data_IF_127356007453
#
_entry.id   IF_127356007453
#
_cell.length_a   1.000
_cell.length_b   1.000
_cell.length_c   1.000
_cell.angle_alpha   90.00
_cell.angle_beta   90.00
_cell.angle_gamma   90.00
#
_symmetry.space_group_name_H-M   'P 1'
#
loop_
_entity.id
_entity.type
_entity.pdbx_description
1 polymer ?
#
# COMPACT_ATOMS: atom_id res chain seq x y z
N UNK A 1 0.17 -27.58 32.02
CA UNK A 1 -1.15 -26.86 31.83
C UNK A 1 -1.06 -25.54 31.00
N UNK A 2 -1.61 -25.32 30.13
CA UNK A 2 -1.42 -24.48 29.40
C UNK A 2 -1.78 -23.05 30.09
N UNK A 3 -2.97 -23.14 30.79
CA UNK A 3 -3.56 -21.55 31.53
C UNK A 3 -2.35 -21.25 32.56
N UNK A 4 -1.76 -22.21 33.70
CA UNK A 4 -1.03 -21.89 34.11
C UNK A 4 0.81 -21.14 33.51
N UNK A 5 1.03 -21.79 32.09
CA UNK A 5 2.24 -21.14 31.41
C UNK A 5 1.50 -19.82 30.93
N UNK A 6 0.53 -19.65 30.78
CA UNK A 6 -0.38 -18.29 29.86
C UNK A 6 -0.31 -17.07 31.38
N UNK A 7 -0.49 -17.62 32.35
CA UNK A 7 -0.30 -17.05 34.00
C UNK A 7 0.85 -16.32 34.39
N UNK A 8 1.67 -17.49 34.22
CA UNK A 8 3.14 -17.08 34.45
C UNK A 8 3.75 -16.29 33.19
N UNK A 9 3.20 -16.50 32.19
CA UNK A 9 4.01 -15.45 31.40
C UNK A 9 3.17 -13.90 31.21
N UNK A 10 2.06 -13.69 31.80
CA UNK A 10 1.36 -12.72 31.86
C UNK A 10 1.92 -11.45 33.12
N UNK A 11 2.81 -12.74 34.08
CA UNK A 11 3.30 -11.94 35.06
C UNK A 11 4.97 -11.21 35.04
N UNK A 12 5.47 -12.19 33.45
CA UNK A 12 6.98 -11.86 33.34
C UNK A 12 7.02 -10.30 32.90
N UNK A 13 7.22 -9.12 33.55
CA UNK A 13 7.10 -7.95 33.18
C UNK A 13 8.67 -7.42 32.28
N UNK A 14 9.63 -8.12 32.29
CA UNK A 14 10.79 -7.34 32.14
C UNK A 14 11.82 -8.43 30.86
N UNK A 15 10.61 -9.07 30.56
CA UNK A 15 11.23 -10.25 29.45
C UNK A 15 10.14 -10.73 28.52
N UNK A 16 10.65 -10.79 27.59
CA UNK A 16 9.55 -11.23 26.45
C UNK A 16 9.80 -13.02 26.56
N UNK A 17 8.14 -13.73 26.54
CA UNK A 17 7.85 -15.33 26.84
C UNK A 17 7.30 -15.60 25.80
N UNK A 18 8.28 -16.83 25.38
CA UNK A 18 7.90 -17.71 24.33
C UNK A 18 7.24 -19.13 24.87
N UNK A 19 6.05 -19.30 24.49
CA UNK A 19 5.48 -20.87 24.58
C UNK A 19 5.50 -21.41 23.93
N UNK A 20 6.29 -22.77 23.95
CA UNK A 20 6.38 -23.74 22.66
C UNK A 20 5.12 -24.79 23.26
N UNK A 21 4.33 -25.04 22.33
CA UNK A 21 3.02 -25.82 22.27
C UNK A 21 3.25 -27.05 21.21
N UNK A 22 3.39 -28.20 21.69
CA UNK A 22 3.45 -29.61 20.85
C UNK A 22 2.34 -30.23 20.62
N UNK A 23 1.62 -30.52 19.62
CA UNK A 23 0.49 -30.61 19.41
C UNK A 23 -0.02 -31.86 18.28
N UNK A 24 -0.50 -32.60 18.28
CA UNK A 24 -1.00 -33.57 17.26
C UNK A 24 -2.25 -32.87 16.07
N UNK A 25 -2.36 -32.89 14.86
CA UNK A 25 -2.86 -32.61 13.95
C UNK A 25 -4.29 -33.50 14.26
N UNK A 26 -5.40 -32.80 14.10
CA UNK A 26 -6.81 -33.47 14.19
C UNK A 26 -6.83 -34.32 15.47
N UNK A 27 -6.04 -34.76 16.42
CA UNK A 27 -6.30 -35.00 17.93
C UNK A 27 -7.97 -34.79 18.55
N UNK A 28 -8.96 -35.46 18.65
CA UNK A 28 -8.17 -37.19 18.59
C UNK A 28 -8.85 -37.98 17.99
N UNK A 29 -9.17 -37.41 16.77
CA UNK A 29 -9.62 -37.93 15.86
C UNK A 29 -8.85 -39.64 15.32
N UNK A 30 -9.94 -40.61 15.39
CA UNK A 30 -8.93 -41.85 15.24
C UNK A 30 -8.26 -42.49 14.67
N UNK A 31 -8.92 -41.95 12.69
CA UNK A 31 -7.82 -42.36 11.61
C UNK A 31 -7.42 -41.25 11.50
N UNK A 32 -7.56 -40.13 11.64
CA UNK A 32 -7.34 -38.64 11.24
C UNK A 32 -5.92 -38.04 11.56
N UNK A 33 -5.95 -38.34 13.12
CA UNK A 33 -5.23 -37.84 14.14
C UNK A 33 -3.45 -38.01 13.11
N UNK A 34 -2.59 -36.96 13.42
CA UNK A 34 -1.30 -37.10 12.86
C UNK A 34 -1.05 -37.42 10.97
N UNK A 35 -2.42 -36.96 10.35
CA UNK A 35 -2.14 -37.28 9.06
C UNK A 35 -2.31 -36.42 8.54
N UNK A 36 -1.45 -36.03 7.15
CA UNK A 36 -1.70 -34.91 5.98
C UNK A 36 -2.74 -34.59 5.79
N UNK A 37 -3.44 -35.88 5.15
CA UNK A 37 -5.23 -35.76 5.05
C UNK A 37 -5.88 -34.24 5.79
N UNK A 38 -5.51 -34.59 6.98
CA UNK A 38 -6.23 -33.93 8.35
C UNK A 38 -5.74 -32.53 7.95
N UNK A 39 -5.12 -31.59 6.99
CA UNK A 39 -4.96 -30.75 6.94
C UNK A 39 -5.84 -29.58 6.11
N UNK A 40 -6.27 -30.42 5.10
CA UNK A 40 -7.29 -28.73 4.53
C UNK A 40 -8.60 -30.54 3.89
N UNK A 41 -8.72 -31.85 4.14
CA UNK A 41 -9.61 -32.46 3.78
C UNK A 41 -10.71 -32.78 5.05
N UNK A 42 -11.84 -32.54 4.62
CA UNK A 42 -13.18 -33.05 5.61
C UNK A 42 -13.27 -34.42 6.08
N UNK A 43 -13.39 -34.25 7.47
CA UNK A 43 -13.39 -35.62 8.55
C UNK A 43 -14.16 -36.84 7.61
N UNK A 44 -15.33 -36.36 7.36
CA UNK A 44 -16.18 -37.07 6.58
C UNK A 44 -17.09 -37.89 8.12
N UNK A 45 -18.35 -37.80 7.98
CA UNK A 45 -19.56 -38.49 9.07
C UNK A 45 -19.56 -39.25 10.25
N UNK A 46 -18.35 -40.19 9.73
CA UNK A 46 -17.99 -41.56 10.27
C UNK A 46 -17.27 -41.09 11.35
N UNK A 47 -15.86 -40.35 11.12
CA UNK A 47 -15.01 -39.60 11.62
C UNK A 47 -15.30 -38.73 12.50
N UNK A 48 -16.04 -38.11 12.01
CA UNK A 48 -16.64 -36.76 13.41
C UNK A 48 -17.43 -37.41 14.09
N UNK A 49 -18.66 -38.54 14.03
CA UNK A 49 -19.05 -39.16 14.96
C UNK A 49 -18.03 -39.84 16.03
N UNK A 50 -16.73 -40.66 15.47
CA UNK A 50 -16.43 -40.99 16.61
C UNK A 50 -15.62 -40.20 17.19
N UNK A 51 -14.77 -39.23 16.77
CA UNK A 51 -14.22 -37.87 17.37
C UNK A 51 -14.99 -37.01 18.35
N UNK A 52 -16.80 -37.23 18.15
CA UNK A 52 -17.41 -36.66 19.56
C UNK A 52 -17.08 -37.72 20.26
N UNK A 53 -17.30 -39.08 20.13
CA UNK A 53 -17.17 -40.35 21.03
C UNK A 53 -16.14 -40.08 21.78
N UNK A 54 -14.83 -39.85 20.96
CA UNK A 54 -13.42 -39.80 21.88
C UNK A 54 -13.59 -38.18 23.23
N UNK A 55 -14.39 -37.70 22.83
CA UNK A 55 -14.13 -36.06 23.61
C UNK A 55 -15.62 -36.51 24.09
N UNK A 56 -16.21 -37.41 24.61
CA UNK A 56 -17.10 -37.23 25.23
C UNK A 56 -18.60 -36.94 25.18
N UNK A 57 -18.72 -36.67 23.52
CA UNK A 57 -19.89 -35.84 23.37
C UNK A 57 -20.89 -36.72 22.09
N UNK A 58 -21.95 -36.37 22.91
CA UNK A 58 -23.05 -37.07 21.72
C UNK A 58 -23.06 -36.94 20.15
N UNK A 59 -22.15 -37.57 19.29
CA UNK A 59 -22.26 -38.20 17.90
C UNK A 59 -23.42 -38.00 17.21
N UNK A 60 -24.37 -37.94 17.58
CA UNK A 60 -25.57 -37.27 17.22
C UNK A 60 -26.13 -35.81 16.39
N UNK A 61 -25.82 -34.89 17.91
CA UNK A 61 -26.36 -34.04 18.08
C UNK A 61 -24.76 -33.11 17.06
N UNK A 62 -25.85 -32.37 16.48
CA UNK A 62 -25.01 -31.37 15.21
C UNK A 62 -25.22 -29.98 15.98
N UNK A 63 -23.88 -29.23 16.00
CA UNK A 63 -23.63 -27.99 16.75
C UNK A 63 -24.14 -27.59 18.16
N UNK A 64 -24.55 -28.91 18.85
CA UNK A 64 -24.50 -28.96 20.75
C UNK A 64 -23.07 -28.44 21.48
N UNK A 65 -23.96 -27.08 22.02
CA UNK A 65 -23.10 -27.11 23.64
C UNK A 65 -23.98 -26.53 24.16
N UNK A 66 -23.58 -26.94 25.68
CA UNK A 66 -23.54 -27.28 26.72
C UNK A 66 -24.28 -26.23 27.18
N UNK A 67 -25.56 -26.09 27.98
CA UNK A 67 -26.50 -24.95 28.73
C UNK A 67 -25.53 -23.99 29.34
N UNK A 68 -24.51 -25.12 30.48
CA UNK A 68 -23.47 -24.33 31.08
C UNK A 68 -21.94 -23.17 30.40
N UNK A 69 -21.49 -24.08 29.37
CA UNK A 69 -21.08 -23.12 28.25
C UNK A 69 -21.46 -21.84 27.76
N UNK A 70 -22.82 -21.85 27.42
CA UNK A 70 -23.21 -20.72 26.53
C UNK A 70 -23.73 -19.58 27.57
N UNK A 71 -23.99 -20.12 28.68
CA UNK A 71 -24.40 -19.64 29.98
C UNK A 71 -23.03 -18.37 30.29
N UNK A 72 -22.34 -19.33 30.56
CA UNK A 72 -21.00 -19.07 30.97
C UNK A 72 -20.06 -18.27 30.13
N UNK A 73 -20.31 -18.31 28.63
CA UNK A 73 -19.54 -17.51 27.20
C UNK A 73 -20.97 -16.03 27.18
N UNK A 74 -21.89 -16.15 27.60
CA UNK A 74 -22.93 -15.12 27.90
C UNK A 74 -22.25 -13.74 28.61
N UNK A 75 -21.57 -14.41 29.52
CA UNK A 75 -21.11 -13.31 30.75
C UNK A 75 -19.91 -12.60 30.14
N UNK A 76 -19.80 -13.13 28.86
CA UNK A 76 -18.55 -11.83 28.51
C UNK A 76 -19.08 -10.51 27.83
N UNK A 77 -20.59 -10.80 27.72
CA UNK A 77 -21.33 -9.17 27.45
C UNK A 77 -21.54 -8.15 28.64
N UNK A 78 -21.46 -9.14 29.75
CA UNK A 78 -21.81 -8.42 31.05
C UNK A 78 -19.82 -7.59 31.49
N UNK A 79 -19.03 -8.22 31.24
CA UNK A 79 -17.90 -8.34 31.37
C UNK A 79 -17.36 -7.23 30.69
N UNK A 80 -17.41 -6.96 29.17
CA UNK A 80 -16.73 -6.19 28.15
C UNK A 80 -17.66 -4.89 28.26
N UNK A 81 -18.74 -4.89 28.50
CA UNK A 81 -19.96 -3.78 29.06
C UNK A 81 -19.51 -3.02 29.96
N UNK A 82 -18.99 -3.87 31.20
CA UNK A 82 -18.62 -2.75 32.18
C UNK A 82 -16.98 -2.26 32.19
N UNK A 83 -16.15 -3.41 31.38
CA UNK A 83 -15.13 -2.67 30.77
C UNK A 83 -14.68 -1.29 30.11
N UNK A 84 -15.63 -1.73 28.84
CA UNK A 84 -16.23 -0.41 27.73
C UNK A 84 -16.55 0.79 28.72
N UNK A 85 -17.51 0.60 29.60
CA UNK A 85 -17.84 1.96 30.27
C UNK A 85 -16.83 2.24 31.08
N UNK A 86 -16.03 1.62 31.70
CA UNK A 86 -14.82 2.50 32.31
C UNK A 86 -13.71 3.30 31.72
N UNK A 87 -13.99 2.17 30.47
CA UNK A 87 -12.57 2.72 29.35
C UNK A 87 -13.47 4.31 28.81
N UNK A 88 -14.39 4.06 28.44
CA UNK A 88 -15.25 5.32 28.18
C UNK A 88 -15.02 6.46 28.68
N UNK A 89 -15.28 6.48 30.13
CA UNK A 89 -15.26 7.28 31.09
C UNK A 89 -13.61 8.28 31.26
N UNK A 90 -12.47 7.14 30.99
CA UNK A 90 -11.30 7.52 30.75
C UNK A 90 -10.73 8.61 29.45
N UNK A 91 -11.68 7.93 28.10
CA UNK A 91 -11.58 8.41 27.30
C UNK A 91 -11.92 9.71 27.02
N UNK A 92 -13.36 9.92 27.39
CA UNK A 92 -13.28 11.35 27.57
C UNK A 92 -13.08 12.32 28.64
N UNK A 93 -12.42 11.87 29.52
CA UNK A 93 -11.67 12.57 30.06
C UNK A 93 -10.11 12.75 29.76
N UNK A 94 -9.55 12.22 29.00
CA UNK A 94 -8.50 12.49 28.01
C UNK A 94 -8.90 13.20 26.49
N UNK A 95 -9.79 13.08 26.26
CA UNK A 95 -10.43 14.06 25.09
C UNK A 95 -10.56 15.61 25.54
N UNK A 96 -10.87 15.70 26.92
CA UNK A 96 -11.09 17.08 27.47
C UNK A 96 -9.56 17.87 27.53
N UNK A 97 -8.35 16.82 28.03
CA UNK A 97 -7.50 17.57 28.54
C UNK A 97 -6.91 17.57 27.07
N UNK A 98 -7.15 16.84 26.32
CA UNK A 98 -5.96 16.66 24.80
C UNK A 98 -6.96 17.09 23.51
N UNK A 99 -7.98 18.28 23.32
CA UNK A 99 -8.42 18.62 22.02
C UNK A 99 -8.31 18.71 21.07
N UNK A 100 -6.97 19.16 20.54
CA UNK A 100 -6.30 19.07 18.92
C UNK A 100 -6.10 17.59 18.71
N UNK A 101 -5.49 16.82 19.71
CA UNK A 101 -5.22 14.82 19.60
C UNK A 101 -6.67 14.13 19.34
N UNK A 102 -7.40 14.84 20.23
CA UNK A 102 -8.98 14.17 20.07
C UNK A 102 -9.60 14.59 18.59
N UNK A 103 -9.22 15.97 18.21
CA UNK A 103 -9.81 16.42 16.81
C UNK A 103 -9.56 15.43 15.24
N UNK A 104 -8.04 15.05 15.59
CA UNK A 104 -6.94 14.47 15.29
C UNK A 104 -6.89 12.62 15.20
N UNK A 105 -7.75 12.55 15.86
CA UNK A 105 -8.01 11.04 16.27
C UNK A 105 -9.20 10.77 15.57
N UNK A 106 -10.41 11.67 15.86
CA UNK A 106 -11.73 12.17 14.83
C UNK A 106 -11.38 11.99 13.39
N UNK A 107 -10.61 12.88 12.97
CA UNK A 107 -10.19 12.46 11.48
C UNK A 107 -9.50 11.98 11.18
N UNK A 108 -8.43 10.83 11.98
CA UNK A 108 -7.90 9.60 11.31
C UNK A 108 -9.33 8.68 11.45
N UNK A 109 -9.98 8.53 12.01
CA UNK A 109 -10.88 7.33 12.21
C UNK A 109 -12.06 7.18 11.64
N UNK A 110 -12.68 8.99 10.76
CA UNK A 110 -12.98 9.19 9.51
C UNK A 110 -12.60 9.21 8.25
N UNK A 111 -11.24 8.51 8.38
CA UNK A 111 -10.60 8.41 7.88
C UNK A 111 -10.52 10.24 6.38
N UNK A 112 -11.03 11.13 6.61
CA UNK A 112 -11.07 12.03 5.83
C UNK A 112 -9.56 13.06 6.00
N UNK A 113 -9.59 13.41 5.02
CA UNK A 113 -8.38 14.40 4.70
C UNK A 113 -8.34 15.45 4.87
N UNK A 114 -7.35 16.32 5.54
CA UNK A 114 -7.08 17.85 5.54
C UNK A 114 -7.74 19.18 4.19
N UNK A 115 -8.77 19.67 4.98
CA UNK A 115 -8.26 20.49 3.68
C UNK A 115 -7.62 21.21 2.77
N UNK A 116 -7.56 21.41 1.77
CA UNK A 116 -6.34 21.85 0.71
C UNK A 116 -4.69 21.27 1.17
N UNK A 117 -4.58 19.73 1.57
CA UNK A 117 -3.86 19.47 2.49
C UNK A 117 -2.68 19.11 1.14
N UNK A 118 -3.42 19.29 -0.54
CA UNK A 118 -2.90 19.54 -1.97
C UNK A 118 -2.38 20.45 -2.04
N UNK A 119 -2.61 21.62 -1.48
CA UNK A 119 -2.44 23.27 -2.02
C UNK A 119 -0.73 23.28 -2.03
N UNK A 120 -0.36 22.52 -1.21
CA UNK A 120 1.50 22.99 -0.66
C UNK A 120 2.29 21.96 -1.78
N UNK A 121 1.92 21.28 -2.56
CA UNK A 121 2.55 20.27 -3.09
C UNK A 121 3.38 20.62 -4.34
N UNK A 122 4.54 20.68 -4.47
CA UNK A 122 5.38 21.10 -5.44
C UNK A 122 4.83 21.09 -6.70
N UNK A 123 5.06 22.49 -7.70
CA UNK A 123 4.96 22.81 -9.03
C UNK A 123 6.55 22.40 -9.45
N UNK A 124 7.02 21.67 -11.01
CA UNK A 124 7.98 21.63 -11.69
C UNK A 124 8.16 22.40 -12.22
N UNK A 125 9.11 23.60 -12.70
CA UNK A 125 9.24 23.84 -14.02
C UNK A 125 9.71 23.43 -15.04
N UNK A 126 9.70 23.76 -16.16
CA UNK A 126 9.54 23.20 -18.02
C UNK A 126 11.31 23.06 -18.03
N UNK A 127 12.19 24.37 -17.39
CA UNK A 127 13.65 24.69 -17.87
C UNK A 127 13.95 23.21 -17.40
N UNK A 128 13.75 22.46 -16.45
CA UNK A 128 14.42 21.66 -15.90
C UNK A 128 14.17 19.89 -16.07
N UNK A 129 15.28 19.29 -16.15
CA UNK A 129 15.08 17.83 -15.55
C UNK A 129 15.03 16.78 -14.91
N UNK A 130 14.13 16.52 -14.30
CA UNK A 130 14.54 15.75 -13.20
C UNK A 130 14.07 13.98 -12.72
N UNK A 131 14.38 13.37 -12.04
CA UNK A 131 14.29 12.32 -12.28
C UNK A 131 12.95 11.70 -11.67
N UNK A 132 11.73 10.89 -11.93
CA UNK A 132 10.51 11.22 -10.95
C UNK A 132 10.32 10.80 -9.67
N UNK A 133 11.67 9.64 -9.87
CA UNK A 133 12.17 9.21 -7.93
C UNK A 133 12.33 10.42 -7.30
N UNK A 134 12.92 11.44 -7.70
CA UNK A 134 13.44 12.90 -6.92
C UNK A 134 12.38 13.04 -6.76
N UNK A 135 11.30 13.65 -7.77
CA UNK A 135 9.93 14.72 -7.52
C UNK A 135 9.29 13.84 -6.99
N UNK A 136 8.87 12.48 -6.76
CA UNK A 136 8.49 11.61 -5.71
C UNK A 136 8.68 12.11 -4.05
N UNK A 137 10.48 11.94 -4.24
CA UNK A 137 10.74 12.29 -2.70
C UNK A 137 10.37 14.02 -1.56
N UNK A 138 10.33 15.27 -3.07
CA UNK A 138 9.86 16.39 -2.96
C UNK A 138 8.24 16.38 -2.56
N UNK A 139 7.46 15.59 -2.93
CA UNK A 139 6.25 15.38 -2.97
C UNK A 139 5.59 14.50 -1.50
N UNK A 140 6.44 13.54 -1.13
CA UNK A 140 6.82 13.13 -0.05
C UNK A 140 6.83 14.13 1.01
N UNK A 141 8.12 14.99 0.90
CA UNK A 141 7.76 16.27 1.73
C UNK A 141 6.90 16.77 2.41
N UNK A 142 6.05 17.13 1.36
CA UNK A 142 4.94 18.29 1.35
C UNK A 142 3.63 17.46 1.61
N UNK A 143 3.37 16.40 1.52
CA UNK A 143 2.46 15.13 1.73
C UNK A 143 2.65 15.21 3.89
N UNK A 144 3.68 15.07 3.98
CA UNK A 144 4.31 14.31 5.23
C UNK A 144 4.61 15.63 6.03
N UNK A 145 4.41 16.76 5.84
CA UNK A 145 3.86 18.14 6.38
C UNK A 145 2.50 18.50 6.95
N UNK A 146 1.52 17.78 5.68
CA UNK A 146 0.15 18.32 6.02
C UNK A 146 -0.67 16.97 6.83
N UNK A 147 -0.11 15.60 6.69
CA UNK A 147 -0.74 14.05 7.06
C UNK A 147 -0.02 13.53 8.08
N UNK A 148 0.42 13.93 9.06
CA UNK A 148 0.97 13.17 10.21
C UNK A 148 0.92 11.96 10.40
N UNK A 149 -0.09 11.49 9.80
CA UNK A 149 -0.45 9.67 9.70
C UNK A 149 0.61 9.03 8.41
N UNK A 150 1.28 9.72 7.88
CA UNK A 150 1.90 9.37 6.70
C UNK A 150 3.18 9.05 6.83
N UNK A 151 3.07 7.70 6.93
CA UNK A 151 4.51 7.20 7.56
C UNK A 151 5.17 6.31 6.44
N UNK A 152 6.40 6.18 6.83
CA UNK A 152 7.01 5.31 5.87
C UNK A 152 8.73 4.87 5.90
N UNK A 153 9.36 4.57 4.17
CA UNK A 153 10.91 4.48 4.99
C UNK A 153 10.86 3.59 3.02
N UNK A 154 12.27 2.45 3.05
CA UNK A 154 12.37 1.47 2.61
C UNK A 154 13.16 0.56 3.27
N UNK A 155 13.44 -0.98 1.72
CA UNK A 155 14.26 -1.76 2.18
C UNK A 155 15.65 -1.33 2.28
N UNK A 156 16.28 -0.72 2.63
CA UNK A 156 17.67 -0.38 2.71
C UNK A 156 18.26 0.52 1.65
N UNK A 157 17.28 1.29 1.09
CA UNK A 157 17.16 2.42 -0.40
C UNK A 157 16.92 2.97 0.45
N UNK A 158 16.56 3.81 1.12
CA UNK A 158 16.20 5.55 1.56
C UNK A 158 16.59 6.26 0.77
N UNK A 159 18.05 6.69 0.36
CA UNK A 159 18.29 7.35 -0.17
C UNK A 159 18.37 6.92 -2.12
N UNK A 160 18.36 6.08 -2.54
CA UNK A 160 18.09 6.05 -3.99
C UNK A 160 16.40 5.78 -4.48
N UNK A 161 15.77 5.71 -3.24
CA UNK A 161 14.30 5.83 -3.27
C UNK A 161 14.03 7.20 -3.26
N UNK A 162 14.80 7.67 -2.64
CA UNK A 162 13.89 9.72 -2.16
C UNK A 162 13.08 9.10 -1.13
N UNK A 163 13.02 8.31 -0.39
CA UNK A 163 11.90 7.93 0.79
C UNK A 163 11.98 8.21 2.07
N UNK A 164 12.30 9.15 2.36
CA UNK A 164 12.94 9.73 4.18
C UNK A 164 11.89 10.92 4.17
N UNK A 165 11.24 10.93 4.81
CA UNK A 165 10.52 12.49 5.49
C UNK A 165 12.03 12.82 6.47
N UNK A 166 12.11 13.98 6.01
CA UNK A 166 13.11 14.78 6.94
C UNK A 166 12.46 15.51 8.39
N UNK A 167 13.55 15.62 8.75
CA UNK A 167 12.30 15.32 10.25
C UNK A 167 11.64 14.20 10.60
N UNK A 168 11.44 13.28 10.44
CA UNK A 168 10.11 12.64 10.48
C UNK A 168 10.84 11.61 11.87
N UNK A 169 11.97 11.42 12.05
CA UNK A 169 12.27 10.94 13.07
C UNK A 169 12.56 9.17 12.78
N UNK A 170 13.60 8.20 13.01
CA UNK A 170 13.71 7.16 13.17
C UNK A 170 12.78 6.33 13.80
N UNK A 171 11.75 5.66 13.71
CA UNK A 171 10.85 4.64 14.52
C UNK A 171 11.66 3.79 15.51
N UNK A 172 12.13 3.85 16.38
CA UNK A 172 13.29 3.32 17.25
C UNK A 172 13.30 3.48 18.48
N UNK A 173 13.79 2.65 19.17
CA UNK A 173 13.63 2.68 21.04
C UNK A 173 14.64 4.48 21.31
N UNK A 174 14.48 4.75 22.24
CA UNK A 174 15.16 5.65 22.21
C UNK A 174 17.17 5.53 22.72
N UNK A 175 16.91 3.88 23.33
CA UNK A 175 18.60 3.64 23.68
C UNK A 175 19.19 3.20 22.21
N UNK A 176 18.72 3.43 21.12
CA UNK A 176 18.83 3.13 19.48
C UNK A 176 20.39 3.77 19.31
N UNK A 177 21.57 3.10 18.90
CA UNK A 177 22.49 3.76 18.33
C UNK A 177 22.88 4.48 17.34
N UNK A 178 21.84 4.52 16.70
CA UNK A 178 20.98 5.23 15.22
C UNK A 178 20.75 6.81 15.26
N UNK A 179 21.20 7.45 14.62
CA UNK A 179 21.10 9.12 14.77
C UNK A 179 19.04 9.08 14.45
N UNK A 180 18.86 9.69 15.18
CA UNK A 180 17.46 10.25 14.99
C UNK A 180 16.54 9.22 15.73
N UNK A 181 16.86 8.39 16.47
CA UNK A 181 16.08 7.19 17.13
C UNK A 181 15.04 7.88 18.05
N UNK A 182 13.55 7.65 17.67
CA UNK A 182 12.61 8.53 17.97
C UNK A 182 11.43 7.20 17.98
N UNK A 183 11.08 7.02 19.38
CA UNK A 183 9.70 6.07 19.55
C UNK A 183 8.74 6.70 18.92
N UNK A 184 8.55 8.11 18.69
CA UNK A 184 7.64 8.12 17.85
C UNK A 184 7.51 8.68 16.17
N UNK A 185 9.04 8.61 15.52
CA UNK A 185 9.20 8.76 14.73
C UNK A 185 8.46 8.17 13.51
N UNK A 186 8.32 8.31 12.44
CA UNK A 186 7.63 8.31 11.09
C UNK A 186 8.49 7.36 10.00
N UNK A 187 9.85 7.56 10.30
CA UNK A 187 10.61 6.61 9.35
C UNK A 187 11.20 5.14 9.88
N UNK A 188 10.31 3.93 9.16
CA UNK A 188 10.61 2.67 9.45
C UNK A 188 11.88 1.82 8.34
N UNK A 189 13.09 1.86 9.11
CA UNK A 189 13.97 0.66 8.60
C UNK A 189 13.72 -0.27 8.73
N UNK A 190 13.33 -1.06 7.30
CA UNK A 190 13.42 -2.29 6.85
C UNK A 190 14.09 -3.29 7.13
N UNK A 191 15.32 -2.66 6.53
CA UNK A 191 16.57 -3.84 6.31
C UNK A 191 16.15 -3.99 4.26
N UNK A 192 16.87 -5.35 4.14
CA UNK A 192 16.85 -5.73 3.19
C UNK A 192 15.63 -6.73 2.80
N UNK A 193 14.19 -6.72 3.31
CA UNK A 193 13.61 -7.60 3.72
C UNK A 193 12.25 -6.95 3.02
N UNK A 194 11.67 -7.07 1.64
CA UNK A 194 11.01 -6.25 1.13
C UNK A 194 9.42 -7.13 1.35
N UNK A 195 9.85 -8.65 1.49
CA UNK A 195 8.17 -8.95 2.03
C UNK A 195 7.68 -8.71 3.21
N UNK A 196 8.94 -8.86 3.96
CA UNK A 196 8.52 -8.34 5.46
C UNK A 196 7.79 -6.68 5.47
N UNK A 197 8.72 -6.04 4.62
CA UNK A 197 8.34 -4.63 4.43
C UNK A 197 7.13 -4.57 4.13
N UNK A 198 6.43 -5.19 2.96
CA UNK A 198 5.03 -5.28 2.62
C UNK A 198 4.35 -5.94 4.01
N UNK A 199 4.56 -6.98 4.38
CA UNK A 199 3.64 -7.39 5.36
C UNK A 199 3.50 -6.79 6.93
N UNK A 200 4.83 -5.49 7.03
CA UNK A 200 4.26 -4.69 8.02
C UNK A 200 3.68 -3.55 7.76
N UNK A 201 3.67 -3.05 6.48
CA UNK A 201 2.82 -1.96 5.65
C UNK A 201 1.28 -1.95 5.74
N UNK A 202 1.14 -3.43 5.68
CA UNK A 202 -0.31 -4.26 5.42
C UNK A 202 -0.73 -4.31 6.68
N UNK A 203 -0.59 -4.69 8.22
CA UNK A 203 -0.47 -4.72 9.11
C UNK A 203 -1.17 -2.98 9.57
N UNK A 204 -0.05 -2.44 9.42
CA UNK A 204 0.15 -0.74 9.94
C UNK A 204 -1.23 -0.33 9.34
N UNK A 205 -1.66 -0.45 7.65
CA UNK A 205 -3.05 0.03 7.14
C UNK A 205 -4.25 -0.14 7.71
N UNK A 206 -4.19 -1.59 7.98
CA UNK A 206 -5.04 -2.87 8.67
C UNK A 206 -5.61 -1.87 10.72
N UNK A 207 -4.35 -1.24 11.05
CA UNK A 207 -4.84 -0.79 12.37
C UNK A 207 -5.85 0.69 11.80
N UNK A 208 -5.44 1.14 11.22
CA UNK A 208 -6.13 2.38 10.58
C UNK A 208 -5.89 3.41 10.92
N UNK A 209 -5.17 4.19 11.42
CA UNK A 209 -4.07 5.56 11.88
C UNK A 209 -3.43 5.72 11.14
N UNK A 210 -2.55 5.13 10.28
CA UNK A 210 -1.45 5.33 9.28
C UNK A 210 -1.79 5.12 7.86
N UNK A 211 -1.64 6.31 7.23
CA UNK A 211 -1.37 6.04 5.68
C UNK A 211 -0.03 5.36 5.71
N UNK A 212 0.40 3.97 5.32
CA UNK A 212 1.82 3.83 4.89
C UNK A 212 2.29 3.73 3.77
N UNK A 213 3.62 4.13 3.29
CA UNK A 213 4.24 4.06 2.34
C UNK A 213 5.25 3.51 1.98
N UNK A 214 6.31 2.45 1.29
CA UNK A 214 7.29 2.03 1.43
C UNK A 214 8.20 1.78 0.09
N UNK A 215 8.96 2.33 0.35
CA UNK A 215 10.33 2.10 -1.28
C UNK A 215 11.22 0.74 -1.61
N UNK A 216 11.42 0.41 -2.50
CA UNK A 216 12.35 -0.54 -2.62
C UNK A 216 12.52 -0.09 -4.77
N UNK A 217 13.45 -1.10 -5.34
CA UNK A 217 13.59 -0.63 -6.89
C UNK A 217 12.57 -2.00 -7.44
N UNK A 218 11.92 -1.16 -8.38
CA UNK A 218 10.82 -2.23 -8.80
C UNK A 218 11.64 -3.75 -9.22
N UNK A 219 12.13 -4.26 -9.29
CA UNK A 219 12.78 -5.35 -9.39
C UNK A 219 12.73 -5.94 -8.08
N UNK A 220 12.96 -5.24 -7.18
CA UNK A 220 12.63 -6.02 -5.98
C UNK A 220 11.09 -6.15 -5.72
N UNK A 221 10.43 -6.16 -6.04
CA UNK A 221 8.74 -6.21 -6.22
C UNK A 221 8.17 -7.76 -6.19
N UNK A 222 9.07 -8.29 -6.98
CA UNK A 222 9.22 -9.78 -6.66
C UNK A 222 9.43 -10.82 -5.63
N UNK A 223 10.35 -9.98 -4.78
CA UNK A 223 10.76 -10.39 -3.48
C UNK A 223 9.35 -10.26 -2.60
N UNK A 224 8.74 -9.05 -2.96
CA UNK A 224 7.38 -8.68 -1.49
C UNK A 224 5.75 -9.17 -2.65
N UNK A 225 6.08 -9.98 -3.98
CA UNK A 225 4.58 -10.18 -4.33
C UNK A 225 3.51 -10.66 -3.46
N UNK A 226 4.09 -11.36 -2.54
CA UNK A 226 2.56 -11.96 -1.97
C UNK A 226 2.28 -11.31 -0.46
N UNK A 227 3.25 -10.27 -0.47
CA UNK A 227 2.13 -9.21 0.83
C UNK A 227 1.48 -8.10 -0.16
N UNK A 228 2.02 -7.87 -1.68
CA UNK A 228 1.57 -6.99 -2.38
C UNK A 228 -0.02 -7.53 -2.88
N UNK A 229 0.21 -8.41 -3.23
CA UNK A 229 -1.49 -9.45 -3.62
C UNK A 229 -2.42 -9.44 -2.42
N UNK A 230 -1.53 -9.50 -1.10
CA UNK A 230 -2.55 -9.55 -0.14
C UNK A 230 -3.23 -7.68 0.55
N UNK A 231 -2.68 -7.26 0.01
CA UNK A 231 -2.78 -5.05 -0.15
C UNK A 231 -3.75 -5.25 -0.88
N UNK A 232 -4.00 -5.98 -1.87
CA UNK A 232 -4.63 -6.07 -3.04
C UNK A 232 -6.28 -6.65 -2.63
N UNK A 233 -5.98 -7.52 -2.21
CA UNK A 233 -7.02 -8.69 -1.45
C UNK A 233 -8.12 -8.35 -0.94
N UNK A 234 -7.45 -7.63 0.48
CA UNK A 234 -7.62 -6.58 1.21
C UNK A 234 -7.89 -5.49 1.04
N UNK A 235 -7.64 -4.82 0.16
CA UNK A 235 -7.72 -3.24 -0.42
C UNK A 235 -7.65 -1.71 0.42
N UNK A 236 -6.56 -2.24 1.07
CA UNK A 236 -5.64 -1.82 2.28
C UNK A 236 -4.99 -0.65 1.46
N UNK A 237 -4.82 0.80 2.25
CA UNK A 237 -4.40 1.88 1.74
C UNK A 237 -2.54 1.88 2.08
N UNK A 238 -2.66 1.16 1.16
CA UNK A 238 -0.58 0.75 1.02
C UNK A 238 -0.32 1.74 -0.31
N UNK A 239 0.99 2.33 -0.12
CA UNK A 239 1.59 3.05 -1.22
C UNK A 239 3.06 2.16 -1.62
N UNK A 240 3.31 1.55 -2.24
CA UNK A 240 4.63 1.12 -2.95
C UNK A 240 5.39 2.06 -3.56
N UNK A 241 6.85 2.37 -3.68
CA UNK A 241 7.58 3.26 -3.95
C UNK A 241 8.32 2.71 -4.77
N UNK A 242 8.14 2.04 -6.02
CA UNK A 242 9.00 1.31 -6.80
C UNK A 242 9.89 2.16 -8.15
N UNK A 243 10.83 2.43 -7.70
CA UNK A 243 11.87 3.31 -8.10
C UNK A 243 13.12 2.49 -9.27
N UNK A 244 13.68 2.92 -10.05
CA UNK A 244 14.39 2.13 -11.57
C UNK A 244 13.69 1.52 -12.27
N UNK A 245 12.35 2.37 -12.62
CA UNK A 245 11.56 1.16 -13.18
C UNK A 245 11.52 0.78 -14.92
N UNK A 246 12.69 1.18 -15.40
CA UNK A 246 13.35 0.59 -16.85
C UNK A 246 14.49 0.58 -16.81
N UNK A 247 15.25 0.10 -18.43
CA UNK A 247 15.96 -0.02 -18.59
C UNK A 247 17.18 0.55 -18.89
N UNK A 248 16.47 2.10 -18.16
CA UNK A 248 17.15 3.61 -18.18
C UNK A 248 17.72 3.81 -16.94
N UNK A 249 17.94 2.75 -15.79
CA UNK A 249 18.72 3.21 -14.53
C UNK A 249 20.17 3.19 -14.64
N UNK A 250 20.24 2.69 -15.84
CA UNK A 250 21.53 2.30 -16.07
C UNK A 250 22.90 0.90 -15.58
N UNK A 251 23.56 1.66 -15.13
CA UNK A 251 25.08 0.76 -14.97
C UNK A 251 24.46 -0.27 -13.83
N UNK A 252 23.37 -0.48 -12.88
CA UNK A 252 22.95 -1.50 -11.96
C UNK A 252 23.18 -2.52 -12.56
N UNK A 253 22.98 -2.81 -13.77
CA UNK A 253 23.06 -3.62 -14.94
C UNK A 253 21.68 -5.00 -14.93
N UNK A 254 21.55 -5.78 -15.08
CA UNK A 254 20.51 -6.78 -15.91
C UNK A 254 19.76 -7.43 -14.80
N UNK A 255 20.22 -7.49 -13.10
CA UNK A 255 20.51 -7.69 -11.93
C UNK A 255 19.18 -7.04 -11.43
N UNK A 256 19.19 -5.57 -11.80
CA UNK A 256 18.66 -4.72 -11.22
C UNK A 256 17.33 -3.76 -12.11
N UNK A 257 17.38 -4.16 -13.80
CA UNK A 257 16.34 -3.59 -14.91
C UNK A 257 15.17 -4.63 -15.45
N UNK A 258 14.03 -3.92 -14.86
CA UNK A 258 13.43 -5.11 -14.83
C UNK A 258 12.56 -4.43 -15.97
N UNK A 259 11.88 -5.81 -16.61
CA UNK A 259 11.75 -5.85 -18.02
C UNK A 259 9.81 -6.98 -18.00
N UNK A 260 9.52 -7.77 -17.32
CA UNK A 260 8.13 -8.08 -17.29
C UNK A 260 7.63 -7.45 -15.59
N UNK A 261 8.59 -6.74 -14.92
CA UNK A 261 7.48 -6.59 -13.72
C UNK A 261 6.08 -5.68 -13.50
N UNK A 262 6.10 -4.76 -14.42
CA UNK A 262 4.90 -3.71 -14.97
C UNK A 262 3.71 -4.68 -15.36
N UNK A 263 4.15 -5.33 -16.30
CA UNK A 263 3.16 -6.18 -16.98
C UNK A 263 2.60 -7.37 -15.56
N UNK A 264 3.41 -7.96 -14.87
CA UNK A 264 3.02 -9.07 -14.21
C UNK A 264 2.40 -8.15 -12.58
N UNK A 265 2.76 -7.32 -12.74
CA UNK A 265 2.16 -6.73 -11.33
C UNK A 265 0.75 -5.84 -11.45
N UNK A 266 0.38 -5.81 -12.70
CA UNK A 266 -0.70 -5.60 -13.57
C UNK A 266 -1.90 -6.71 -13.14
N UNK A 267 -1.32 -7.54 -13.45
CA UNK A 267 -2.26 -9.15 -13.41
C UNK A 267 -2.61 -9.30 -11.82
N UNK A 268 -2.32 -8.43 -10.67
CA UNK A 268 -2.59 -8.55 -9.58
C UNK A 268 -3.88 -8.05 -9.56
N UNK A 269 -5.37 -8.06 -9.35
CA UNK A 269 -6.82 -7.66 -9.30
C UNK A 269 -6.64 -6.64 -8.00
N UNK A 270 -7.17 -5.75 -8.07
CA UNK A 270 -6.97 -4.58 -7.14
C UNK A 270 -5.77 -3.84 -6.78
N UNK A 271 -4.40 -3.99 -7.28
CA UNK A 271 -3.92 -3.24 -7.33
C UNK A 271 -3.70 -2.05 -8.48
N UNK A 272 -3.79 -0.78 -8.23
CA UNK A 272 -3.09 0.20 -8.99
C UNK A 272 -1.49 0.03 -9.39
N UNK A 273 -1.34 0.08 -10.52
CA UNK A 273 0.06 0.32 -10.77
C UNK A 273 0.70 1.75 -12.34
N UNK A 274 1.08 2.53 -10.93
CA UNK A 274 1.13 3.76 -11.88
C UNK A 274 2.48 4.35 -12.25
N UNK A 275 2.25 4.82 -13.25
CA UNK A 275 4.17 5.05 -13.87
C UNK A 275 3.76 6.64 -14.70
N UNK A 276 3.55 7.82 -13.44
CA UNK A 276 4.25 8.98 -14.07
C UNK A 276 5.03 9.33 -15.31
N UNK A 277 4.55 10.40 -16.13
CA UNK A 277 5.50 10.85 -17.06
C UNK A 277 6.63 11.61 -16.83
N UNK A 278 6.15 12.55 -15.83
CA UNK A 278 7.00 13.54 -15.56
C UNK A 278 7.04 14.26 -14.10
N UNK A 279 7.32 15.17 -13.27
CA UNK A 279 7.63 15.45 -12.41
C UNK A 279 5.97 15.98 -11.63
N UNK A 280 5.78 16.97 -12.76
CA UNK A 280 4.10 17.14 -12.26
C UNK A 280 2.99 15.90 -12.47
N UNK A 281 2.86 15.36 -13.02
CA UNK A 281 2.15 14.30 -13.17
C UNK A 281 2.51 12.99 -12.17
N UNK A 282 4.02 12.97 -11.59
CA UNK A 282 4.20 12.55 -10.21
C UNK A 282 3.23 13.10 -8.99
N UNK A 283 3.11 14.74 -8.86
CA UNK A 283 2.10 15.29 -8.33
C UNK A 283 1.01 15.22 -8.06
N UNK A 284 0.19 15.30 -9.53
CA UNK A 284 -0.85 14.92 -9.21
C UNK A 284 -1.36 13.20 -8.83
N UNK A 285 -0.26 11.90 -9.85
CA UNK A 285 -0.48 10.89 -9.39
C UNK A 285 -0.56 10.36 -7.57
N UNK A 286 0.34 10.76 -7.05
CA UNK A 286 0.37 11.18 -5.07
C UNK A 286 -0.80 11.95 -4.92
N UNK A 287 -1.70 12.79 -5.32
CA UNK A 287 -3.23 13.41 -4.76
C UNK A 287 -3.61 12.45 -4.85
N UNK A 288 -4.38 11.13 -6.17
CA UNK A 288 -4.99 10.39 -6.84
C UNK A 288 -4.71 9.33 -5.74
N UNK A 289 -3.31 8.74 -5.03
CA UNK A 289 -3.48 7.65 -4.54
C UNK A 289 -3.84 8.03 -3.19
N UNK A 290 -3.49 9.19 -2.17
CA UNK A 290 -4.25 9.31 -1.12
C UNK A 290 -5.55 9.74 -1.12
N UNK A 291 -6.35 10.16 -1.95
CA UNK A 291 -7.91 10.38 -2.17
C UNK A 291 -8.35 9.08 -2.40
N UNK A 292 -7.74 8.21 -3.47
CA UNK A 292 -8.06 6.86 -3.54
C UNK A 292 -8.75 5.87 -2.28
N UNK A 293 -6.92 6.09 -1.93
CA UNK A 293 -6.93 5.42 -0.54
C UNK A 293 -7.25 3.55 -0.54
N UNK A 294 -6.72 3.32 -1.96
CA UNK A 294 -6.24 1.69 -2.28
C UNK A 294 -4.71 1.53 -2.35
N UNK A 295 -5.08 0.16 -2.77
CA UNK A 295 -3.21 -0.21 -2.70
C UNK A 295 -2.64 0.41 -4.06
N UNK A 296 -1.54 0.49 -4.04
CA UNK A 296 -0.95 1.62 -4.95
C UNK A 296 0.76 0.88 -5.57
N UNK A 297 1.07 1.02 -6.37
CA UNK A 297 2.32 0.89 -6.86
C UNK A 297 2.97 1.89 -8.04
N UNK A 298 3.78 2.88 -7.53
CA UNK A 298 4.39 4.00 -8.64
C UNK A 298 5.67 3.79 -8.46
N UNK A 299 5.57 3.56 -9.99
CA UNK A 299 7.15 3.00 -10.77
C UNK A 299 7.56 4.65 -11.40
N UNK A 300 9.11 4.48 -10.64
CA UNK A 300 9.58 5.97 -11.18
C UNK A 300 11.10 5.52 -11.96
N UNK A 301 11.17 6.54 -12.55
CA UNK A 301 12.64 6.16 -12.91
C UNK A 301 13.95 7.23 -12.15
N UNK A 302 14.71 6.55 -12.64
CA UNK A 302 16.18 6.62 -12.36
C UNK A 302 16.69 7.78 -12.55
N UNK A 303 16.82 7.82 -14.07
CA UNK A 303 17.48 8.50 -15.46
C UNK A 303 16.47 10.16 -14.89
N UNK A 304 17.06 11.12 -15.30
CA UNK A 304 16.30 12.08 -14.92
C UNK A 304 15.31 12.51 -16.36
N UNK A 305 13.94 13.04 -16.65
CA UNK A 305 13.41 13.32 -17.53
C UNK A 305 12.93 14.93 -17.71
N UNK A 306 12.48 15.31 -18.98
CA UNK A 306 12.10 16.51 -18.91
C UNK A 306 11.09 16.91 -18.55
N UNK A 307 10.56 17.83 -17.90
CA UNK A 307 9.45 18.35 -17.40
C UNK A 307 8.63 19.02 -18.60
N UNK A 308 7.53 18.27 -19.03
CA UNK A 308 6.44 18.77 -19.62
C UNK A 308 6.01 19.78 -19.66
N UNK A 309 6.46 21.04 -20.72
CA UNK A 309 5.71 22.00 -20.96
C UNK A 309 4.16 22.47 -20.54
N UNK A 310 3.50 22.34 -19.77
CA UNK A 310 1.73 22.45 -19.54
C UNK A 310 1.53 23.89 -20.17
N UNK A 311 2.23 24.55 -20.73
CA UNK A 311 1.51 25.64 -21.44
C UNK A 311 1.44 24.89 -22.86
N UNK A 312 2.35 24.17 -23.61
CA UNK A 312 1.81 23.91 -24.77
C UNK A 312 0.84 22.20 -25.18
N UNK A 313 0.57 21.61 -24.14
CA UNK A 313 0.40 20.68 -23.37
C UNK A 313 -0.86 20.66 -22.60
N UNK A 314 -1.65 19.54 -22.61
CA UNK A 314 -2.75 19.25 -22.00
C UNK A 314 -2.15 19.25 -20.39
N UNK A 315 -3.14 19.97 -19.46
CA UNK A 315 -2.89 19.46 -17.78
C UNK A 315 -3.09 18.55 -17.21
N UNK A 316 -1.90 18.03 -16.47
CA UNK A 316 -1.74 17.20 -15.12
C UNK A 316 -3.03 16.57 -14.86
N UNK A 317 -4.26 17.73 -14.55
CA UNK A 317 -5.25 16.99 -13.98
C UNK A 317 -6.37 16.15 -15.05
N UNK A 318 -5.62 15.74 -16.45
CA UNK A 318 -6.54 14.38 -17.09
C UNK A 318 -5.59 13.09 -16.30
N UNK A 319 -4.90 13.09 -15.27
CA UNK A 319 -4.33 11.65 -14.61
C UNK A 319 -4.79 11.07 -13.37
N UNK A 320 -5.87 11.80 -12.71
CA UNK A 320 -6.69 11.14 -12.54
C UNK A 320 -7.96 9.92 -12.97
N UNK A 321 -7.91 10.69 -14.64
CA UNK A 321 -8.66 9.61 -15.19
C UNK A 321 -7.87 8.15 -15.42
N UNK A 322 -7.01 7.61 -15.42
CA UNK A 322 -5.60 6.94 -15.43
C UNK A 322 -4.81 6.97 -16.86
N UNK A 323 -5.60 7.67 -18.18
CA UNK A 323 -4.91 8.45 -19.53
C UNK A 323 -5.84 9.45 -19.70
N UNK A 324 -4.94 10.16 -20.64
CA UNK A 324 -5.58 11.52 -20.89
C UNK A 324 -4.81 11.81 -21.74
N UNK A 325 -5.91 12.52 -23.05
CA UNK A 325 -4.64 12.86 -24.09
C UNK A 325 -3.69 14.19 -23.77
N UNK A 326 -2.76 13.71 -23.86
CA UNK A 326 -1.69 14.83 -23.51
C UNK A 326 -1.17 15.83 -25.00
N UNK A 327 -1.60 15.61 -25.81
CA UNK A 327 -1.07 16.28 -27.18
C UNK A 327 -1.97 16.15 -28.45
N UNK A 328 -2.52 16.81 -29.11
CA UNK A 328 -3.53 16.73 -30.24
C UNK A 328 -2.40 17.19 -31.45
N UNK A 329 -3.11 16.57 -32.98
CA UNK A 329 -2.04 16.58 -33.73
C UNK A 329 -1.78 18.28 -34.59
N UNK A 330 -2.87 18.42 -34.20
CA UNK A 330 -2.88 20.43 -34.61
C UNK A 330 -4.11 20.95 -33.58
N UNK A 331 -3.85 22.24 -33.10
CA UNK A 331 -4.92 22.86 -32.38
C UNK A 331 -6.03 23.27 -32.93
N UNK A 332 -6.28 23.26 -34.30
CA UNK A 332 -7.28 23.57 -35.12
C UNK A 332 -9.16 21.90 -35.09
N UNK A 333 -8.54 20.86 -35.33
CA UNK A 333 -9.08 20.02 -35.43
C UNK A 333 -8.72 18.38 -34.45
N UNK A 334 -9.31 18.48 -33.51
CA UNK A 334 -9.50 17.18 -32.37
C UNK A 334 -9.68 16.21 -32.79
N UNK A 335 -10.29 16.02 -33.66
CA UNK A 335 -11.35 14.89 -34.45
C UNK A 335 -10.17 13.86 -35.83
N UNK A 336 -9.04 14.84 -36.26
CA UNK A 336 -8.59 14.70 -37.77
C UNK A 336 -6.66 14.15 -37.10
N UNK A 337 -7.17 12.43 -36.35
CA UNK A 337 -5.98 11.99 -35.96
C UNK A 337 -5.57 10.81 -37.09
N UNK A 338 -4.49 10.50 -37.28
CA UNK A 338 -4.33 9.28 -38.28
C UNK A 338 -3.46 8.09 -37.42
N UNK A 339 -3.06 8.19 -36.33
CA UNK A 339 -2.09 7.54 -34.92
C UNK A 339 -2.65 8.18 -33.75
N UNK A 340 -2.60 6.91 -32.70
CA UNK A 340 -2.72 7.73 -31.31
C UNK A 340 -0.92 6.32 -30.50
N UNK A 341 -0.48 7.36 -30.34
CA UNK A 341 0.36 7.06 -29.65
C UNK A 341 0.21 7.63 -28.03
N UNK A 342 0.23 5.76 -27.39
CA UNK A 342 -0.11 5.62 -25.97
C UNK A 342 0.98 5.28 -25.37
N UNK A 343 1.37 5.88 -23.98
CA UNK A 343 2.60 5.71 -23.26
C UNK A 343 2.54 6.25 -22.04
N UNK A 344 3.38 5.56 -21.39
CA UNK A 344 3.51 5.72 -19.80
C UNK A 344 5.10 5.73 -19.38
N UNK A 345 4.83 6.55 -18.16
CA UNK A 345 6.58 6.58 -17.88
C UNK A 345 7.38 7.75 -18.52
N UNK A 346 8.55 7.27 -18.49
CA UNK A 346 9.33 7.92 -19.74
C UNK A 346 9.28 8.06 -21.04
N UNK A 347 8.79 6.76 -21.29
CA UNK A 347 8.55 6.79 -22.71
C UNK A 347 7.32 7.37 -23.36
N UNK A 348 6.44 8.39 -22.88
CA UNK A 348 5.93 9.70 -22.83
C UNK A 348 6.16 10.74 -23.94
N UNK A 349 8.03 11.41 -23.81
CA UNK A 349 8.74 12.26 -24.05
C UNK A 349 9.02 11.61 -25.10
N UNK A 350 8.89 10.40 -25.68
CA UNK A 350 9.68 9.79 -26.66
C UNK A 350 8.51 9.63 -27.61
N UNK A 351 6.90 9.62 -27.14
CA UNK A 351 6.18 9.54 -27.65
C UNK A 351 5.65 10.97 -28.52
N UNK A 352 5.97 12.52 -27.60
CA UNK A 352 6.15 13.42 -28.09
C UNK A 352 6.85 13.55 -29.21
N UNK A 353 8.39 13.13 -29.63
CA UNK A 353 9.19 13.48 -29.60
C UNK A 353 8.98 12.46 -31.56
N UNK A 354 7.86 11.60 -31.11
CA UNK A 354 7.82 11.08 -32.37
C UNK A 354 6.55 11.80 -32.96
N UNK A 355 5.59 12.22 -31.69
CA UNK A 355 4.75 12.97 -32.96
C UNK A 355 4.93 14.37 -33.96
N UNK A 356 5.81 15.17 -33.03
CA UNK A 356 6.95 16.31 -34.24
C UNK A 356 7.25 15.94 -35.10
N UNK A 357 8.11 14.09 -35.28
CA UNK A 357 8.80 13.76 -36.56
C UNK A 357 7.64 12.99 -37.93
N UNK A 358 6.73 12.64 -36.78
CA UNK A 358 5.45 12.60 -37.68
C UNK A 358 4.64 13.40 -38.46
N UNK A 359 4.61 14.65 -37.75
CA UNK A 359 4.12 15.19 -38.25
C UNK A 359 4.79 16.35 -39.13
N UNK A 360 6.18 16.24 -39.45
CA UNK A 360 7.17 16.56 -40.63
C UNK A 360 7.05 16.05 -41.66
N UNK A 361 6.17 14.56 -41.28
CA UNK A 361 6.10 14.04 -42.50
C UNK A 361 4.93 13.77 -43.24
N UNK A 362 3.65 14.84 -42.72
CA UNK A 362 2.39 14.74 -42.64
C UNK A 362 1.25 14.04 -42.40
N UNK A 363 1.75 13.17 -41.33
CA UNK A 363 1.30 12.23 -40.38
C UNK A 363 1.05 13.06 -39.32
N UNK A 364 -0.71 12.73 -38.67
CA UNK A 364 -1.05 13.31 -37.49
C UNK A 364 -1.37 12.74 -36.90
N UNK A 365 -0.44 12.39 -35.41
CA UNK A 365 -0.61 11.64 -34.33
C UNK A 365 -1.18 12.29 -33.32
N UNK A 366 -1.93 11.70 -32.43
CA UNK A 366 -2.33 12.08 -31.10
C UNK A 366 -1.46 10.99 -29.98
N UNK A 367 -0.53 12.00 -29.22
CA UNK A 367 -0.50 11.27 -27.82
C UNK A 367 -1.07 11.53 -26.24
N UNK A 368 -1.05 10.65 -26.27
CA UNK A 368 -1.52 10.00 -24.70
C UNK A 368 -0.85 9.23 -23.62
N UNK A 369 -0.79 10.46 -22.53
CA UNK A 369 0.12 9.64 -21.46
C UNK A 369 -1.12 8.99 -20.66
N UNK A 370 -0.72 7.96 -20.24
CA UNK A 370 -1.37 7.01 -19.77
C UNK A 370 -0.70 6.36 -18.36
N UNK A 371 -0.70 7.11 -16.94
CA UNK A 371 0.01 7.19 -15.73
C UNK A 371 -0.83 5.90 -15.07
N UNK A 372 -1.84 5.21 -15.06
CA UNK A 372 -2.85 4.12 -14.41
C UNK A 372 -3.81 3.60 -15.62
N UNK A 373 -3.61 2.69 -16.06
CA UNK A 373 -4.28 2.02 -16.92
C UNK A 373 -5.27 1.08 -15.89
N UNK A 374 -5.19 1.07 -14.74
CA UNK A 374 -6.48 0.54 -13.64
C UNK A 374 -7.54 1.95 -13.53
N UNK A 375 -7.40 2.90 -13.16
CA UNK A 375 -7.68 3.82 -13.28
C UNK A 375 -8.67 4.03 -14.45
N UNK A 376 -8.23 4.39 -15.88
CA UNK A 376 -8.32 4.39 -17.18
C UNK A 376 -9.52 3.47 -17.12
N UNK A 377 -9.35 2.14 -17.23
CA UNK A 377 -10.33 1.17 -17.34
C UNK A 377 -11.80 1.38 -16.38
N UNK A 378 -11.43 1.64 -15.20
CA UNK A 378 -12.50 2.27 -13.96
C UNK A 378 -13.72 3.60 -15.03
N UNK A 379 -12.93 4.19 -16.03
CA UNK A 379 -14.05 5.06 -16.57
C UNK A 379 -15.47 4.76 -17.87
N UNK A 380 -16.06 5.98 -17.42
CA UNK A 380 -17.26 5.41 -18.41
C UNK A 380 -16.72 5.21 -19.92
N UNK A 381 -17.44 4.28 -20.62
CA UNK A 381 -17.24 4.22 -21.77
C UNK A 381 -17.23 4.90 -22.51
N UNK A 382 -17.81 6.62 -22.46
CA UNK A 382 -17.82 7.34 -23.52
C UNK A 382 -16.59 8.52 -23.19
N UNK A 383 -15.56 8.31 -22.25
CA UNK A 383 -14.58 8.95 -21.77
C UNK A 383 -13.34 7.68 -22.53
N UNK A 384 -13.36 6.82 -22.11
CA UNK A 384 -12.47 5.63 -23.26
C UNK A 384 -12.47 5.55 -24.73
N UNK A 385 -13.61 6.26 -25.27
CA UNK A 385 -13.90 5.59 -26.56
C UNK A 385 -13.67 7.34 -27.17
N UNK A 386 -13.17 8.48 -26.56
CA UNK A 386 -12.61 9.83 -27.07
C UNK A 386 -11.32 9.23 -27.54
#
# INVERSE_FOLDING_TARGET
NLELAVIKAVEQKTKPVFIRLNTVIARPAPKAQGTSKSHGSALGEEEVAATKSALGLDPSQSFYAPSEVITHARKIKERGSNAFKAWEKNFQIWQDKNPDKAKLLDRLLTKKLPEKWEDDLPIFSSDKEIATRAASGKVIQAIAASLPEFWGGSADLAESNNTTIEGGGSFLPKESLMKNANPFGRIIHFGIREHAMGAILNGAALHGLVKPFAGTFLVFSDYMRGAVRLSALMQLPVTYVWTHDSIGLGEDGPTHQPVEHLAALRTIPGLDVIRPADANEVSACWVEIIKRGKPAGLALSRQNLPVIDRSKYESTSGSKYGAYVLSHPDNSDQNNCQVILIATGSEVYLALSAQEELLSKGIKARVVSAPCLEWFMEQPASYREQ
#
